data_IF_799673168611
#
_entry.id   IF_799673168611
#
_cell.length_a   1.000
_cell.length_b   1.000
_cell.length_c   1.000
_cell.angle_alpha   90.00
_cell.angle_beta   90.00
_cell.angle_gamma   90.00
#
_symmetry.space_group_name_H-M   'P 1'
#
loop_
_entity.id
_entity.type
_entity.pdbx_description
1 polymer ?
#
# COMPACT_ATOMS: atom_id res chain seq x y z
N UNK A 1 -1.56 2.19 3.73
CA UNK A 1 -0.33 1.89 2.68
C UNK A 1 0.52 2.45 3.70
N UNK A 2 0.89 3.95 4.19
CA UNK A 2 1.93 4.56 4.65
C UNK A 2 2.89 3.87 5.32
N UNK A 3 2.51 2.89 6.34
CA UNK A 3 3.32 2.18 7.55
C UNK A 3 4.16 1.21 6.64
N UNK A 4 3.78 0.42 5.88
CA UNK A 4 4.02 -0.82 5.52
C UNK A 4 4.96 -0.22 4.60
N UNK A 5 4.72 0.63 3.35
CA UNK A 5 5.31 1.12 2.99
C UNK A 5 7.44 2.01 3.43
N UNK A 6 6.61 2.38 4.34
CA UNK A 6 7.76 3.34 5.24
C UNK A 6 8.83 2.07 5.74
N UNK A 7 7.68 1.18 6.36
CA UNK A 7 9.07 0.35 6.92
C UNK A 7 9.61 -0.63 6.09
N UNK A 8 9.32 -0.85 4.67
CA UNK A 8 9.54 -1.55 3.76
C UNK A 8 10.54 -0.69 3.21
N UNK A 9 9.97 0.60 2.79
CA UNK A 9 11.25 1.24 2.16
C UNK A 9 12.87 1.43 3.18
N UNK A 10 12.65 1.82 4.27
CA UNK A 10 13.29 1.83 4.98
C UNK A 10 14.20 0.56 5.43
N UNK A 11 13.37 -0.15 5.52
CA UNK A 11 14.67 -1.81 5.24
C UNK A 11 15.16 -1.44 4.24
N UNK A 12 15.25 -1.54 3.11
CA UNK A 12 15.97 -1.95 1.80
C UNK A 12 16.50 -0.64 1.61
N UNK A 13 16.18 0.83 1.36
CA UNK A 13 17.37 1.93 1.55
C UNK A 13 17.85 2.38 2.48
N UNK A 14 17.40 2.22 3.60
CA UNK A 14 17.49 3.12 4.70
C UNK A 14 17.10 4.13 5.17
N UNK A 15 17.09 4.45 6.71
CA UNK A 15 16.10 5.40 7.43
C UNK A 15 16.61 6.91 6.87
N UNK A 16 17.54 7.38 6.33
CA UNK A 16 17.84 8.44 5.69
C UNK A 16 17.35 8.80 4.33
N UNK A 17 16.84 7.73 3.47
CA UNK A 17 16.24 7.63 1.95
C UNK A 17 14.82 7.40 1.84
N UNK A 18 14.73 6.71 3.14
CA UNK A 18 13.03 6.48 3.47
C UNK A 18 12.65 6.87 4.93
N UNK A 19 12.56 8.53 4.51
CA UNK A 19 11.31 9.14 5.85
C UNK A 19 9.78 8.84 5.89
N UNK A 20 9.01 8.81 7.18
CA UNK A 20 8.14 8.41 7.63
C UNK A 20 7.19 9.65 7.03
N UNK A 21 7.78 10.98 6.63
CA UNK A 21 7.67 12.28 6.02
C UNK A 21 6.88 11.39 4.09
N UNK A 22 7.92 10.56 3.58
CA UNK A 22 7.93 10.55 2.21
C UNK A 22 6.93 9.70 1.55
N UNK A 23 7.00 8.48 2.66
CA UNK A 23 5.58 7.67 2.92
C UNK A 23 4.57 8.41 2.60
N UNK A 24 4.01 9.12 3.82
CA UNK A 24 2.59 9.96 3.92
C UNK A 24 2.30 10.71 2.67
N UNK A 25 4.06 11.18 2.20
CA UNK A 25 3.41 11.85 0.92
C UNK A 25 3.17 11.03 -0.82
N UNK A 26 3.52 9.55 -0.58
CA UNK A 26 3.22 8.99 -1.82
C UNK A 26 1.91 8.20 -1.53
N UNK A 27 1.48 8.52 -0.40
CA UNK A 27 0.24 7.90 -0.27
C UNK A 27 -1.03 8.87 -0.52
N UNK A 28 -0.33 10.16 -0.09
CA UNK A 28 -1.71 11.42 -0.29
C UNK A 28 -1.76 11.73 -1.52
N UNK A 29 -0.69 11.71 -2.25
CA UNK A 29 -0.31 11.92 -3.89
C UNK A 29 -0.65 10.85 -4.81
N UNK A 30 -0.25 9.57 -4.47
CA UNK A 30 -0.65 8.52 -4.78
C UNK A 30 -2.40 8.29 -4.91
N UNK A 31 -3.04 8.48 -3.80
CA UNK A 31 -4.49 8.54 -3.60
C UNK A 31 -5.18 9.59 -4.65
N UNK A 32 -4.32 10.74 -4.49
CA UNK A 32 -4.94 11.76 -5.23
C UNK A 32 -5.12 11.57 -6.42
N UNK A 33 -3.78 11.23 -7.50
CA UNK A 33 -3.58 11.19 -8.84
C UNK A 33 -4.43 9.96 -9.30
N UNK A 34 -4.09 8.70 -8.51
CA UNK A 34 -5.16 7.55 -8.54
C UNK A 34 -6.84 7.96 -8.84
N UNK A 35 -7.21 8.48 -7.84
CA UNK A 35 -8.41 9.49 -7.82
C UNK A 35 -9.03 9.57 -9.41
N UNK A 36 -8.16 11.04 -9.89
CA UNK A 36 -8.15 11.56 -10.99
C UNK A 36 -8.16 10.41 -12.35
N UNK A 37 -7.10 9.80 -11.90
CA UNK A 37 -6.80 8.84 -13.33
C UNK A 37 -7.88 7.91 -13.46
N UNK A 38 -8.41 6.96 -12.12
CA UNK A 38 -9.40 6.30 -11.88
C UNK A 38 -11.18 6.77 -12.65
N UNK A 39 -10.90 8.19 -12.27
CA UNK A 39 -11.85 8.61 -12.74
C UNK A 39 -12.03 8.96 -14.99
N UNK A 40 -11.31 9.09 -15.52
CA UNK A 40 -10.81 9.00 -16.62
C UNK A 40 -10.56 8.37 -17.39
N UNK A 41 -9.49 7.64 -16.68
CA UNK A 41 -8.86 6.52 -17.75
C UNK A 41 -9.45 4.94 -17.29
N UNK A 42 -9.73 4.52 -17.81
CA UNK A 42 -10.43 2.58 -17.05
C UNK A 42 -9.70 1.89 -18.11
N UNK A 43 -9.97 0.93 -17.71
CA UNK A 43 -9.19 -0.72 -18.20
C UNK A 43 -7.39 -0.75 -18.38
N UNK A 44 -7.10 -1.30 -18.82
CA UNK A 44 -5.72 -2.22 -18.82
C UNK A 44 -4.75 -0.97 -19.20
N UNK A 45 -5.38 0.51 -19.56
CA UNK A 45 -4.76 1.17 -20.04
C UNK A 45 -4.43 2.25 -18.46
N UNK A 46 -5.44 2.17 -17.77
CA UNK A 46 -5.74 3.27 -16.49
C UNK A 46 -4.60 2.38 -15.56
N UNK A 47 -4.68 1.12 -15.79
CA UNK A 47 -4.01 0.17 -14.61
C UNK A 47 -2.29 0.64 -14.58
N UNK A 48 -1.71 0.45 -16.30
CA UNK A 48 -0.88 0.66 -16.67
C UNK A 48 -0.05 2.40 -16.01
N UNK A 49 -0.88 3.05 -16.44
CA UNK A 49 -0.35 4.09 -16.07
C UNK A 49 -0.30 4.53 -14.34
N UNK A 50 -1.55 3.56 -13.50
CA UNK A 50 -1.33 4.25 -11.98
C UNK A 50 -0.28 3.13 -11.50
N UNK A 51 0.34 2.01 -12.39
CA UNK A 51 1.43 1.10 -11.96
C UNK A 51 2.55 2.04 -11.93
N UNK A 52 2.66 3.02 -13.23
CA UNK A 52 4.45 4.02 -13.64
C UNK A 52 3.64 4.71 -12.62
N UNK A 53 2.68 5.73 -12.59
CA UNK A 53 2.69 6.44 -11.64
C UNK A 53 2.90 6.13 -10.09
N UNK A 54 2.97 4.88 -9.67
CA UNK A 54 3.50 4.48 -8.10
C UNK A 54 5.10 4.42 -8.45
N UNK A 55 5.12 3.67 -8.78
CA UNK A 55 6.55 3.15 -9.24
C UNK A 55 7.25 4.63 -9.09
N UNK A 56 7.09 5.12 -10.02
CA UNK A 56 7.56 6.76 -10.05
C UNK A 56 7.98 7.87 -8.82
N UNK A 57 6.73 7.61 -7.76
CA UNK A 57 6.57 8.10 -6.76
C UNK A 57 7.28 7.70 -5.42
N UNK A 58 7.30 6.26 -5.30
CA UNK A 58 8.58 5.36 -4.50
C UNK A 58 9.64 6.05 -5.11
N UNK A 59 10.00 5.70 -6.61
CA UNK A 59 11.44 6.32 -6.85
C UNK A 59 12.04 7.90 -6.05
N UNK A 60 11.19 8.64 -6.66
CA UNK A 60 11.33 9.91 -6.39
C UNK A 60 11.27 9.83 -4.96
N UNK A 61 10.28 9.57 -3.88
CA UNK A 61 9.88 9.86 -2.53
C UNK A 61 10.97 9.23 -1.82
N UNK A 62 11.66 8.17 -2.03
CA UNK A 62 12.58 7.20 -1.33
C UNK A 62 14.39 7.22 -1.93
N UNK A 63 14.34 8.35 -2.62
CA UNK A 63 15.62 8.51 -3.41
C UNK A 63 16.20 7.52 -4.16
N UNK A 64 15.77 6.32 -4.73
CA UNK A 64 16.20 5.20 -5.00
C UNK A 64 16.10 4.82 -6.59
N UNK A 65 16.77 3.79 -6.99
CA UNK A 65 16.67 3.40 -8.50
C UNK A 65 15.64 2.96 -8.72
N UNK A 66 15.39 2.70 -9.95
CA UNK A 66 14.13 1.73 -10.65
C UNK A 66 13.95 0.55 -10.47
N UNK A 67 15.03 -0.21 -10.09
CA UNK A 67 14.90 -1.76 -9.58
C UNK A 67 14.32 -2.10 -8.47
N UNK A 68 15.29 -1.09 -7.44
CA UNK A 68 14.67 -1.24 -6.14
C UNK A 68 13.31 -0.81 -5.41
N UNK A 69 13.06 0.30 -6.26
CA UNK A 69 11.24 0.93 -6.41
C UNK A 69 10.57 -0.24 -6.57
N UNK A 70 10.63 -1.13 -7.65
CA UNK A 70 10.06 -2.37 -8.03
C UNK A 70 10.41 -3.25 -6.91
N UNK A 71 10.95 -3.56 -6.36
CA UNK A 71 11.34 -4.12 -4.92
C UNK A 71 10.57 -4.19 -3.75
N UNK A 72 11.03 -2.55 -3.67
CA UNK A 72 9.73 -2.00 -2.50
C UNK A 72 8.81 -2.64 -2.23
N UNK A 73 8.16 -1.79 -3.91
CA UNK A 73 6.55 -1.89 -4.12
C UNK A 73 5.85 -3.14 -4.22
N UNK A 74 6.60 -4.47 -4.41
CA UNK A 74 6.53 -5.81 -4.58
C UNK A 74 6.49 -6.31 -3.13
N UNK A 75 7.29 -6.27 -2.32
CA UNK A 75 7.33 -6.03 -1.22
C UNK A 75 6.37 -5.56 -0.03
N UNK A 76 6.02 -4.55 -0.65
CA UNK A 76 5.02 -3.65 0.17
C UNK A 76 3.53 -4.31 0.28
N UNK A 77 3.39 -4.89 -0.72
CA UNK A 77 1.70 -5.77 -1.63
C UNK A 77 2.16 -6.68 -0.98
N UNK A 78 2.84 -7.99 -0.39
CA UNK A 78 2.95 -8.78 0.05
C UNK A 78 3.07 -8.40 1.25
N UNK A 79 3.21 -7.89 2.34
CA UNK A 79 3.22 -7.48 3.74
C UNK A 79 1.42 -6.74 3.79
N UNK A 80 1.03 -6.19 2.92
CA UNK A 80 -0.32 -5.35 2.43
C UNK A 80 -1.05 -6.85 2.83
N UNK A 81 -0.70 -8.25 1.44
CA UNK A 81 -1.68 -9.32 1.99
C UNK A 81 -1.36 -10.04 3.01
N UNK A 82 -0.75 -9.91 3.75
CA UNK A 82 -0.29 -10.88 5.36
C UNK A 82 -1.68 -10.14 6.39
N UNK A 83 -1.13 -8.67 6.06
CA UNK A 83 -1.74 -7.83 6.74
C UNK A 83 -3.82 -7.78 6.31
N UNK A 84 -3.92 -8.01 5.17
CA UNK A 84 -5.16 -7.88 4.69
C UNK A 84 -6.16 -9.83 5.35
N UNK A 85 -4.83 -10.54 5.03
CA UNK A 85 -5.18 -12.10 5.59
C UNK A 85 -5.70 -11.89 7.26
N UNK A 86 -4.75 -11.31 7.94
CA UNK A 86 -5.00 -11.06 9.28
C UNK A 86 -5.57 -10.96 9.70
N UNK A 87 -6.61 -9.21 9.24
CA UNK A 87 -7.76 -8.95 8.99
C UNK A 87 -8.60 -9.58 9.07
N UNK A 88 -8.87 -10.29 8.03
CA UNK A 88 -9.75 -10.75 7.25
C UNK A 88 -10.25 -12.15 8.72
N UNK A 89 -9.45 -13.02 9.04
CA UNK A 89 -9.46 -14.07 10.16
C UNK A 89 -10.10 -13.42 11.85
N UNK A 90 -9.50 -11.96 11.80
CA UNK A 90 -10.28 -11.40 12.60
C UNK A 90 -11.42 -11.15 12.53
N UNK A 91 -11.93 -10.15 11.70
CA UNK A 91 -13.31 -9.84 10.98
C UNK A 91 -14.18 -11.06 11.15
N UNK A 92 -13.79 -12.22 10.65
CA UNK A 92 -14.60 -13.11 10.81
C UNK A 92 -14.80 -13.95 11.89
N UNK A 93 -13.79 -13.98 13.05
CA UNK A 93 -13.73 -14.47 14.33
C UNK A 93 -14.43 -13.43 15.22
N UNK A 94 -14.25 -12.43 14.81
CA UNK A 94 -15.28 -11.31 15.52
C UNK A 94 -16.86 -11.34 15.21
N UNK A 95 -17.17 -11.52 14.04
CA UNK A 95 -18.27 -11.84 13.72
C UNK A 95 -18.92 -13.04 14.16
N UNK A 96 -18.45 -14.09 14.01
CA UNK A 96 -18.66 -15.33 14.72
C UNK A 96 -19.03 -15.50 15.88
N UNK A 97 -18.08 -14.55 17.00
CA UNK A 97 -18.64 -14.45 18.50
C UNK A 97 -19.66 -13.51 18.61
N UNK A 98 -20.16 -12.68 17.98
CA UNK A 98 -20.83 -11.48 17.63
C UNK A 98 -22.29 -12.57 17.58
N UNK A 99 -22.35 -13.26 16.56
CA UNK A 99 -23.26 -14.22 16.24
C UNK A 99 -23.75 -14.99 17.53
N UNK A 100 -22.56 -15.48 18.37
CA UNK A 100 -22.78 -16.73 19.29
C UNK A 100 -23.42 -15.87 20.48
N UNK A 101 -23.05 -14.38 20.72
CA UNK A 101 -24.16 -13.77 21.96
C UNK A 101 -25.29 -13.44 21.55
N UNK A 102 -25.62 -13.39 20.53
CA UNK A 102 -26.98 -12.87 19.82
C UNK A 102 -28.03 -14.09 19.81
N UNK A 103 -27.58 -15.76 19.99
CA UNK A 103 -27.89 -16.62 20.07
C UNK A 103 -28.23 -17.25 21.41
N UNK A 104 -27.65 -16.44 22.55
CA UNK A 104 -27.93 -17.13 23.68
C UNK A 104 -28.59 -15.81 24.76
N UNK A 105 -28.96 -14.68 23.91
CA UNK A 105 -30.17 -13.91 24.25
C UNK A 105 -31.42 -14.10 24.09
#
# INVERSE_FOLDING_TARGET
MSPILWIVGRAIVGGRKARFSDALWIVALGTVINSFIGAYIHGILGFIVTLIVWLALIKHFFDTGWVIAIIIAVIAIIALGIVALILAFLGLAFMYGVGVMKGIL
#
